data_IF_966550254016
#
_entry.id   IF_966550254016
#
_cell.length_a   1.000
_cell.length_b   1.000
_cell.length_c   1.000
_cell.angle_alpha   90.00
_cell.angle_beta   90.00
_cell.angle_gamma   90.00
#
_symmetry.space_group_name_H-M   'P 1'
#
loop_
_entity.id
_entity.type
_entity.pdbx_description
1 polymer ?
#
# COMPACT_ATOMS: atom_id res chain seq x y z
N UNK A 1 -3.98 -0.82 23.10
CA UNK A 1 -2.89 -0.39 23.21
C UNK A 1 -3.13 0.75 24.23
N UNK A 2 -2.14 0.81 25.15
CA UNK A 2 -1.93 2.31 26.05
C UNK A 2 -1.26 3.30 24.92
N UNK A 3 -1.92 4.42 25.47
CA UNK A 3 -1.22 5.71 24.71
C UNK A 3 0.30 5.67 25.27
N UNK A 4 1.17 6.32 23.74
CA UNK A 4 2.38 6.26 24.50
C UNK A 4 2.74 8.00 24.89
N UNK A 5 3.79 8.20 25.85
CA UNK A 5 3.57 9.43 26.70
C UNK A 5 4.43 10.49 25.60
N UNK A 6 4.25 11.83 25.03
CA UNK A 6 5.47 12.94 24.42
C UNK A 6 6.00 13.15 25.73
N UNK A 7 7.34 13.19 25.32
CA UNK A 7 8.21 13.58 26.31
C UNK A 7 9.54 14.46 25.41
N UNK A 8 10.20 15.64 25.79
CA UNK A 8 10.86 16.32 25.14
C UNK A 8 12.20 17.09 25.79
N UNK A 9 13.05 16.53 25.53
CA UNK A 9 14.41 18.01 26.24
C UNK A 9 14.09 18.90 25.39
N UNK A 10 13.96 20.11 26.28
CA UNK A 10 13.83 21.26 25.40
C UNK A 10 14.52 22.23 26.15
N UNK A 11 15.09 23.40 25.31
CA UNK A 11 15.82 24.47 25.78
C UNK A 11 15.38 25.86 24.94
N UNK A 12 15.06 26.78 26.01
CA UNK A 12 14.65 28.21 25.90
C UNK A 12 16.03 28.83 25.31
N UNK A 13 15.72 29.46 24.24
CA UNK A 13 16.78 30.49 23.74
C UNK A 13 16.01 31.73 23.16
N UNK A 14 16.07 33.03 24.02
CA UNK A 14 15.39 33.82 23.03
C UNK A 14 13.72 33.75 23.79
N UNK A 15 13.18 33.81 22.55
CA UNK A 15 11.64 33.53 22.44
C UNK A 15 10.89 32.95 21.90
N UNK A 16 12.70 31.29 21.63
CA UNK A 16 12.40 30.04 21.05
C UNK A 16 12.69 29.20 21.48
N UNK A 17 11.57 27.93 21.36
CA UNK A 17 11.72 26.92 22.04
C UNK A 17 12.76 25.74 21.32
N UNK A 18 13.85 25.15 21.85
CA UNK A 18 14.44 24.24 21.02
C UNK A 18 14.09 23.24 21.28
N UNK A 19 13.95 21.50 20.62
CA UNK A 19 13.66 20.37 20.88
C UNK A 19 14.80 20.10 20.40
N UNK A 20 15.66 19.40 21.55
CA UNK A 20 17.04 18.75 21.59
C UNK A 20 16.83 17.18 21.17
N UNK A 21 15.69 16.43 21.75
CA UNK A 21 15.42 15.23 21.99
C UNK A 21 14.21 15.20 21.90
N UNK A 22 13.36 14.57 21.36
CA UNK A 22 11.77 14.53 21.46
C UNK A 22 11.41 12.97 21.15
N UNK A 23 10.45 12.31 21.93
CA UNK A 23 10.05 11.24 22.00
C UNK A 23 8.99 10.54 22.22
N UNK A 24 8.46 9.47 21.70
CA UNK A 24 6.80 8.95 22.29
C UNK A 24 7.41 7.79 23.47
N UNK A 25 6.75 7.25 24.44
CA UNK A 25 7.28 6.92 25.60
C UNK A 25 6.31 5.65 25.59
N UNK A 26 6.15 4.53 25.22
CA UNK A 26 5.83 3.01 26.05
C UNK A 26 6.50 2.03 26.85
N UNK A 27 5.92 2.04 27.78
CA UNK A 27 6.60 1.13 28.95
C UNK A 27 7.77 1.62 29.44
N UNK A 28 8.61 1.12 30.29
CA UNK A 28 9.88 1.54 30.55
C UNK A 28 11.32 1.52 29.98
N UNK A 29 11.27 0.31 29.00
CA UNK A 29 12.24 0.62 28.10
C UNK A 29 12.72 1.99 27.66
N UNK A 30 13.77 1.95 27.66
CA UNK A 30 15.03 2.91 26.32
C UNK A 30 15.09 2.78 25.28
N UNK A 31 15.23 1.74 24.69
CA UNK A 31 15.81 0.94 23.38
C UNK A 31 14.78 1.43 22.32
N UNK A 32 15.16 2.11 21.51
CA UNK A 32 14.32 2.71 20.38
C UNK A 32 13.54 1.60 19.64
N UNK A 33 12.18 1.60 19.35
CA UNK A 33 11.36 0.96 18.79
C UNK A 33 11.13 1.52 17.24
N UNK A 34 12.07 2.70 16.61
CA UNK A 34 11.85 3.24 15.54
C UNK A 34 12.20 4.75 15.63
N UNK A 35 12.16 5.33 14.18
CA UNK A 35 12.34 6.89 14.71
C UNK A 35 11.82 7.59 13.38
N UNK A 36 11.13 8.51 13.40
CA UNK A 36 10.98 9.69 12.52
C UNK A 36 11.78 10.66 12.31
N UNK A 37 11.42 11.21 10.85
CA UNK A 37 12.15 13.02 10.65
C UNK A 37 11.27 13.68 10.02
N UNK A 38 10.89 14.89 10.40
CA UNK A 38 9.95 15.68 10.35
C UNK A 38 10.85 17.16 10.19
N UNK A 39 10.00 18.00 9.23
CA UNK A 39 10.23 19.45 9.18
C UNK A 39 10.37 20.31 10.40
N UNK A 40 9.41 20.43 11.11
CA UNK A 40 9.52 20.98 12.37
C UNK A 40 8.65 20.88 13.69
N UNK A 41 8.79 20.86 14.80
CA UNK A 41 7.66 20.72 15.85
C UNK A 41 6.81 21.95 15.79
N UNK A 42 5.28 21.14 15.44
CA UNK A 42 4.41 22.09 15.60
C UNK A 42 4.26 22.88 17.45
N UNK A 43 3.62 23.87 18.28
CA UNK A 43 3.47 24.41 19.13
C UNK A 43 2.70 23.19 20.00
N UNK A 44 3.84 22.89 21.20
CA UNK A 44 2.83 22.00 22.09
C UNK A 44 2.71 22.22 23.30
N UNK A 45 1.73 22.83 23.92
CA UNK A 45 1.33 23.00 25.39
C UNK A 45 2.33 22.15 26.43
N UNK A 46 2.97 22.61 27.01
CA UNK A 46 3.72 22.06 28.43
C UNK A 46 2.93 21.42 29.55
N UNK A 47 2.64 20.35 29.88
CA UNK A 47 1.66 20.20 30.65
C UNK A 47 2.10 20.27 32.26
N UNK A 48 3.43 21.06 32.20
CA UNK A 48 3.96 21.48 33.34
C UNK A 48 3.16 23.26 34.05
N UNK A 49 2.73 23.90 34.63
CA UNK A 49 2.36 25.03 35.09
C UNK A 49 3.69 25.82 35.40
N UNK A 50 4.93 25.44 34.74
CA UNK A 50 5.73 26.34 34.73
C UNK A 50 6.77 26.54 33.52
N UNK A 51 7.05 27.64 32.88
CA UNK A 51 7.82 27.35 31.05
C UNK A 51 9.06 27.18 31.94
N UNK A 52 9.61 26.93 31.18
CA UNK A 52 11.44 26.86 31.04
C UNK A 52 11.96 28.23 31.48
N UNK A 53 13.15 28.48 32.08
CA UNK A 53 13.08 29.45 31.97
C UNK A 53 14.87 29.66 30.63
N UNK A 54 15.04 30.91 30.79
CA UNK A 54 15.84 31.32 29.13
C UNK A 54 17.15 30.60 29.86
N UNK A 55 17.44 29.59 28.96
CA UNK A 55 18.77 28.79 28.79
C UNK A 55 18.88 28.10 29.47
N UNK A 56 18.22 27.39 30.16
CA UNK A 56 17.46 26.19 31.43
C UNK A 56 17.30 24.89 29.89
N UNK A 57 17.66 23.82 30.47
CA UNK A 57 17.33 22.55 29.38
C UNK A 57 16.30 21.92 30.25
N UNK A 58 15.27 21.66 30.40
CA UNK A 58 14.60 20.52 30.62
C UNK A 58 13.92 19.43 30.26
N UNK A 59 13.67 18.44 30.97
CA UNK A 59 12.89 17.20 30.14
C UNK A 59 11.41 17.48 30.84
N UNK A 60 10.21 17.93 29.59
CA UNK A 60 9.02 18.22 29.32
C UNK A 60 7.86 16.99 28.89
N UNK A 61 6.88 16.82 29.52
CA UNK A 61 5.59 15.95 29.30
C UNK A 61 5.16 16.65 28.47
N UNK A 62 4.41 16.91 27.36
CA UNK A 62 3.50 17.67 26.42
C UNK A 62 2.38 17.02 25.58
N UNK A 63 1.54 18.07 25.27
CA UNK A 63 0.25 17.45 24.62
C UNK A 63 0.75 17.06 23.03
N UNK A 64 0.13 16.28 22.37
CA UNK A 64 0.49 15.45 21.09
C UNK A 64 -0.04 15.94 20.18
N UNK A 65 0.41 16.81 19.41
CA UNK A 65 -0.17 17.78 18.16
C UNK A 65 -1.00 16.56 17.58
N UNK A 66 -1.76 17.28 16.20
CA UNK A 66 -2.35 16.19 15.36
C UNK A 66 -1.05 15.07 14.93
N UNK A 67 -0.41 15.62 14.16
CA UNK A 67 0.63 15.33 13.47
C UNK A 67 1.47 14.15 14.33
N UNK A 68 2.16 14.07 15.72
CA UNK A 68 2.53 13.59 16.44
C UNK A 68 0.95 12.17 16.92
N UNK A 69 0.04 12.62 16.66
CA UNK A 69 -1.02 11.26 17.43
C UNK A 69 -1.38 10.64 16.39
N UNK A 70 -0.81 10.65 14.99
CA UNK A 70 -0.88 10.26 13.70
C UNK A 70 -0.12 9.28 13.27
N UNK A 71 1.28 10.08 13.72
CA UNK A 71 2.54 9.09 13.84
C UNK A 71 2.45 8.17 14.76
N UNK A 72 1.55 7.71 16.23
CA UNK A 72 1.62 7.14 16.70
C UNK A 72 0.50 6.18 16.80
N UNK A 73 0.20 6.44 15.77
CA UNK A 73 -1.70 5.79 14.78
C UNK A 73 -0.34 4.74 14.53
N UNK A 74 0.27 5.31 13.40
CA UNK A 74 0.94 4.39 12.33
C UNK A 74 1.91 3.38 13.06
N UNK A 75 2.37 3.98 13.81
CA UNK A 75 4.10 3.39 14.75
C UNK A 75 2.56 1.74 15.53
N UNK A 76 1.61 1.72 16.22
CA UNK A 76 0.86 0.96 16.48
C UNK A 76 0.42 0.27 15.29
N UNK A 77 -0.13 0.69 14.09
CA UNK A 77 -0.31 -0.30 13.14
C UNK A 77 1.16 -1.27 12.70
N UNK A 78 2.20 -0.41 12.52
CA UNK A 78 3.19 -1.35 12.19
C UNK A 78 3.17 -2.52 13.02
N UNK A 79 3.21 -2.84 14.75
CA UNK A 79 3.45 -3.71 15.73
C UNK A 79 2.22 -4.42 15.84
N UNK A 80 1.00 -3.87 15.22
CA UNK A 80 -0.28 -4.54 15.47
C UNK A 80 -0.78 -4.88 16.66
N UNK A 81 -1.00 -6.19 17.39
CA UNK A 81 -1.25 -6.41 18.56
C UNK A 81 -0.27 -6.34 19.93
N UNK A 82 1.02 -6.53 18.89
CA UNK A 82 2.19 -6.43 20.09
C UNK A 82 2.38 -5.58 20.77
N UNK A 83 2.28 -5.92 22.44
CA UNK A 83 2.53 -4.67 23.58
C UNK A 83 3.78 -3.55 22.97
N UNK A 84 3.76 -2.32 22.66
CA UNK A 84 4.81 -1.94 22.85
C UNK A 84 5.64 -1.57 24.20
N UNK A 85 6.70 -1.56 23.66
CA UNK A 85 7.83 -0.95 25.49
C UNK A 85 9.32 -0.74 24.43
N UNK A 86 9.74 0.46 24.71
CA UNK A 86 10.43 1.47 24.40
C UNK A 86 10.36 2.49 23.49
N UNK A 87 10.81 3.50 23.19
CA UNK A 87 10.78 4.84 22.68
C UNK A 87 10.93 5.06 20.96
N UNK A 88 9.96 5.36 21.05
CA UNK A 88 9.94 6.05 19.20
C UNK A 88 10.64 7.73 19.48
N UNK A 89 11.76 7.76 18.63
CA UNK A 89 12.18 9.15 18.46
C UNK A 89 11.80 10.14 17.15
N UNK A 90 11.86 11.29 17.33
CA UNK A 90 10.83 12.26 16.42
C UNK A 90 11.99 13.15 16.26
N UNK A 91 12.82 13.27 15.03
CA UNK A 91 13.80 14.21 14.58
C UNK A 91 13.03 15.51 14.22
N UNK A 92 13.22 16.49 13.78
CA UNK A 92 13.44 17.66 13.27
C UNK A 92 14.66 18.44 12.48
N UNK A 93 13.61 18.33 11.20
CA UNK A 93 15.09 19.35 10.19
C UNK A 93 15.52 20.53 10.76
N UNK A 94 14.39 21.53 11.36
CA UNK A 94 14.11 22.60 11.98
C UNK A 94 14.03 22.19 13.55
N UNK A 95 14.98 22.77 14.51
CA UNK A 95 14.81 22.39 15.78
C UNK A 95 14.05 22.88 16.76
N UNK A 96 13.24 24.10 16.17
CA UNK A 96 12.18 24.98 17.12
C UNK A 96 10.90 25.13 16.63
N UNK A 97 10.17 25.93 17.71
CA UNK A 97 8.59 25.37 17.13
C UNK A 97 8.08 26.81 16.48
N UNK A 98 7.18 26.53 15.84
CA UNK A 98 6.29 27.61 14.92
C UNK A 98 5.17 26.72 14.61
N UNK A 99 4.38 27.75 14.32
CA UNK A 99 2.31 27.73 13.90
C UNK A 99 2.59 27.46 12.63
N UNK A 100 3.85 28.66 11.94
CA UNK A 100 3.52 28.84 10.36
C UNK A 100 4.79 28.47 9.37
N UNK A 101 4.40 27.41 8.81
CA UNK A 101 6.01 26.58 7.69
C UNK A 101 6.89 27.84 7.63
N UNK A 102 6.06 29.20 6.45
CA UNK A 102 7.00 30.14 6.11
C UNK A 102 7.69 31.10 7.12
N UNK A 103 7.12 31.57 8.49
CA UNK A 103 7.62 32.31 9.70
C UNK A 103 8.85 31.28 10.14
N UNK A 104 8.69 29.74 10.22
CA UNK A 104 9.56 28.91 10.75
C UNK A 104 11.21 28.66 9.88
N UNK A 105 10.38 28.81 8.55
CA UNK A 105 11.29 28.18 7.55
C UNK A 105 12.52 29.99 7.48
N UNK A 106 12.23 31.02 7.33
CA UNK A 106 12.26 32.27 7.47
C UNK A 106 13.47 32.70 8.69
N UNK A 107 12.98 32.13 9.65
CA UNK A 107 13.51 32.27 10.71
C UNK A 107 14.91 31.34 10.58
N UNK A 108 14.48 30.09 10.42
CA UNK A 108 15.94 28.91 10.05
C UNK A 108 17.01 29.31 9.33
N UNK A 109 16.49 30.10 8.23
CA UNK A 109 17.40 30.36 6.86
C UNK A 109 18.02 31.63 7.49
N UNK A 110 17.17 32.22 8.27
CA UNK A 110 18.45 33.87 8.74
C UNK A 110 19.33 33.22 9.69
N UNK A 111 19.05 32.40 10.66
CA UNK A 111 19.56 31.45 11.96
C UNK A 111 20.45 31.15 11.43
N UNK A 112 21.04 30.56 10.66
CA UNK A 112 22.12 29.53 9.85
C UNK A 112 23.35 30.27 8.99
N UNK A 113 22.60 31.33 8.33
CA UNK A 113 22.99 32.12 7.81
C UNK A 113 24.32 33.14 8.66
N UNK A 114 23.40 33.68 9.92
CA UNK A 114 24.31 34.47 10.63
C UNK A 114 24.89 33.76 12.21
N UNK A 115 25.03 32.41 11.73
CA UNK A 115 26.23 31.71 12.34
C UNK A 115 25.16 31.46 14.02
N UNK A 116 23.77 31.63 14.17
CA UNK A 116 22.99 31.92 15.29
C UNK A 116 22.82 30.48 15.82
N UNK A 117 22.84 29.77 14.73
CA UNK A 117 22.73 27.94 14.85
C UNK A 117 23.25 26.91 13.79
N UNK A 118 24.01 25.85 14.12
CA UNK A 118 24.51 25.54 13.18
C UNK A 118 24.15 23.71 12.93
N UNK A 119 23.83 23.54 11.76
CA UNK A 119 23.63 22.38 11.45
C UNK A 119 23.77 20.87 13.07
N UNK A 120 25.19 21.05 12.88
CA UNK A 120 25.90 19.82 13.67
C UNK A 120 25.38 20.41 14.71
N UNK A 121 24.89 21.30 15.42
CA UNK A 121 24.40 21.74 16.84
C UNK A 121 23.34 20.92 17.32
N UNK A 122 22.22 20.45 16.19
CA UNK A 122 21.02 19.41 16.94
C UNK A 122 20.82 18.58 16.28
N UNK A 123 21.82 17.87 14.67
CA UNK A 123 21.82 16.70 14.32
C UNK A 123 22.48 15.20 15.13
N UNK A 124 21.50 14.39 15.28
CA UNK A 124 21.89 13.48 16.04
C UNK A 124 23.38 12.87 15.14
N UNK A 125 24.12 12.03 15.90
CA UNK A 125 25.37 11.39 15.84
C UNK A 125 25.26 10.28 15.17
N UNK A 126 26.34 10.24 14.24
CA UNK A 126 26.13 8.59 13.79
C UNK A 126 25.84 7.27 14.69
N UNK A 127 26.26 7.42 15.77
CA UNK A 127 26.28 6.48 16.79
C UNK A 127 24.65 6.27 17.34
N UNK A 128 23.86 7.48 17.55
CA UNK A 128 22.37 7.45 17.82
C UNK A 128 21.79 7.02 16.81
N UNK A 129 22.11 7.16 15.67
CA UNK A 129 21.18 6.77 13.77
C UNK A 129 21.42 5.66 14.04
N UNK A 130 22.09 4.67 14.05
CA UNK A 130 22.63 3.14 13.95
C UNK A 130 21.39 2.53 15.18
N UNK A 131 21.06 3.48 16.30
CA UNK A 131 20.61 2.52 17.49
C UNK A 131 18.97 2.49 17.31
N UNK A 132 18.83 3.09 16.05
CA UNK A 132 16.99 2.93 15.27
C UNK A 132 17.33 1.72 14.85
N UNK A 133 16.18 1.14 14.51
CA UNK A 133 16.15 -0.02 13.56
C UNK A 133 15.32 0.15 11.98
N UNK A 134 14.96 1.79 11.79
CA UNK A 134 14.48 1.61 10.85
C UNK A 134 13.89 4.16 11.52
N UNK A 135 13.68 4.46 10.15
CA UNK A 135 13.74 5.81 10.55
C UNK A 135 12.53 6.10 9.21
N UNK A 136 11.73 6.70 9.73
CA UNK A 136 10.29 7.37 8.59
C UNK A 136 10.56 8.48 8.45
N UNK A 137 11.15 8.98 6.86
CA UNK A 137 11.01 10.68 6.29
C UNK A 137 9.70 11.18 6.17
N UNK A 138 9.25 12.11 6.75
CA UNK A 138 7.91 12.54 6.20
C UNK A 138 7.99 14.99 6.54
N UNK A 139 8.99 15.05 5.91
CA UNK A 139 9.39 16.41 6.03
C UNK A 139 8.04 17.39 5.59
N UNK A 140 7.67 16.42 4.67
CA UNK A 140 6.49 17.29 3.25
C UNK A 140 7.30 17.73 2.68
N UNK A 141 6.47 18.34 1.05
CA UNK A 141 7.27 18.77 -0.07
C UNK A 141 6.81 20.34 0.02
N UNK A 142 7.64 21.26 -0.09
CA UNK A 142 8.28 22.53 0.03
C UNK A 142 8.81 22.54 -1.48
N UNK A 143 7.50 23.52 -2.15
CA UNK A 143 7.40 24.07 -3.04
C UNK A 143 8.56 25.65 -3.61
N UNK A 144 9.19 26.02 -2.39
CA UNK A 144 10.02 27.68 -2.45
C UNK A 144 11.14 27.21 -2.99
N UNK A 145 11.90 28.54 -3.97
CA UNK A 145 12.95 28.22 -4.68
C UNK A 145 14.25 28.92 -3.58
N UNK A 146 13.58 29.34 -2.37
CA UNK A 146 14.86 30.07 -0.90
C UNK A 146 15.22 29.59 -0.07
N UNK A 147 15.67 28.34 -0.09
CA UNK A 147 15.45 27.42 1.50
C UNK A 147 16.72 26.49 1.20
N UNK A 148 17.94 27.32 0.57
CA UNK A 148 19.11 26.85 0.74
C UNK A 148 19.75 26.00 1.95
N UNK A 149 19.18 26.72 3.39
CA UNK A 149 19.91 26.16 4.46
C UNK A 149 19.03 24.49 4.95
N UNK A 150 17.49 25.24 4.39
CA UNK A 150 16.77 23.52 4.74
C UNK A 150 17.61 22.32 3.57
N UNK A 151 17.49 22.84 2.35
CA UNK A 151 18.22 22.04 1.43
C UNK A 151 19.65 21.14 1.79
N UNK A 152 20.47 21.79 2.13
CA UNK A 152 21.57 21.63 3.21
C UNK A 152 21.31 20.81 4.30
N UNK A 153 20.52 20.88 5.07
CA UNK A 153 19.82 20.10 6.14
C UNK A 153 19.18 18.97 5.30
N UNK A 154 18.30 18.68 4.78
CA UNK A 154 18.26 17.70 4.19
C UNK A 154 18.91 16.55 3.33
N UNK A 155 19.95 17.43 2.77
CA UNK A 155 21.24 17.25 1.84
C UNK A 155 22.18 16.05 3.07
N UNK A 156 21.99 16.60 4.46
CA UNK A 156 23.11 16.36 5.21
C UNK A 156 22.27 14.93 5.93
N UNK A 157 21.32 15.49 6.29
CA UNK A 157 20.37 14.27 6.78
C UNK A 157 20.49 12.77 6.27
N UNK A 158 20.34 12.68 4.49
CA UNK A 158 20.41 11.82 3.95
C UNK A 158 21.80 10.92 3.91
N UNK A 159 21.93 11.57 3.55
CA UNK A 159 24.02 11.49 3.59
C UNK A 159 24.32 10.68 4.83
N UNK A 160 24.20 11.37 5.95
CA UNK A 160 24.20 10.50 7.41
C UNK A 160 23.50 9.13 7.21
N UNK A 161 22.08 9.16 7.32
CA UNK A 161 21.31 8.13 7.25
C UNK A 161 21.97 6.78 5.80
N UNK A 162 22.26 7.15 5.04
CA UNK A 162 23.01 6.24 3.68
C UNK A 162 24.61 5.82 5.05
N UNK A 163 25.21 6.85 5.34
CA UNK A 163 26.54 6.58 5.74
C UNK A 163 26.76 5.44 7.00
N UNK A 164 25.08 5.40 7.85
CA UNK A 164 25.28 4.50 8.86
C UNK A 164 24.17 3.64 8.12
N UNK A 165 23.64 3.31 6.95
CA UNK A 165 23.13 2.35 6.23
C UNK A 165 21.84 2.01 7.48
N UNK A 166 21.17 3.02 7.84
CA UNK A 166 19.80 2.76 8.74
C UNK A 166 18.63 3.02 7.77
N UNK A 167 17.79 1.58 7.73
CA UNK A 167 16.73 1.38 6.85
C UNK A 167 15.49 2.97 7.01
N UNK A 168 15.39 3.50 5.87
CA UNK A 168 14.24 4.26 5.64
C UNK A 168 13.47 4.14 4.94
N UNK A 169 11.84 4.34 5.93
CA UNK A 169 10.43 4.54 5.76
C UNK A 169 10.54 5.79 4.73
N UNK A 170 9.71 5.94 3.82
CA UNK A 170 8.69 6.85 3.04
C UNK A 170 8.47 6.79 1.72
N UNK A 171 7.82 7.61 1.50
CA UNK A 171 7.28 7.95 0.25
C UNK A 171 7.75 9.21 -0.78
N UNK A 172 8.75 9.07 -1.63
CA UNK A 172 9.50 10.10 -1.87
C UNK A 172 8.08 10.31 -3.33
N UNK A 173 8.36 11.85 -3.42
CA UNK A 173 7.79 12.79 -4.24
C UNK A 173 8.47 13.01 -6.01
N UNK A 174 8.08 12.55 -6.64
CA UNK A 174 8.86 11.83 -8.05
C UNK A 174 9.49 13.20 -8.59
N UNK A 175 8.56 14.22 -8.90
CA UNK A 175 9.69 15.67 -8.82
C UNK A 175 10.41 16.49 -8.06
N UNK A 176 10.29 16.40 -7.06
CA UNK A 176 11.10 17.19 -6.09
C UNK A 176 12.18 16.41 -5.28
N UNK A 177 12.07 15.42 -5.33
CA UNK A 177 12.70 14.22 -4.45
C UNK A 177 12.39 14.65 -2.61
N UNK A 178 11.76 15.34 -2.75
CA UNK A 178 11.18 15.53 -0.75
C UNK A 178 10.43 14.58 -0.76
N UNK A 179 10.46 14.14 0.58
CA UNK A 179 9.07 13.10 1.45
C UNK A 179 7.86 13.61 1.64
N UNK A 180 6.81 13.15 1.12
CA UNK A 180 5.32 13.40 1.71
C UNK A 180 5.22 13.31 2.98
N UNK A 181 4.38 14.16 3.64
CA UNK A 181 4.12 14.40 4.95
C UNK A 181 2.28 13.35 5.59
N UNK A 182 3.05 12.42 6.38
CA UNK A 182 1.67 11.97 7.21
C UNK A 182 0.80 12.13 7.25
N UNK A 183 0.52 13.93 7.59
CA UNK A 183 -0.73 14.28 7.75
C UNK A 183 -1.09 15.28 6.57
N UNK A 184 -0.68 14.70 5.35
CA UNK A 184 -1.16 15.03 3.96
C UNK A 184 -3.03 15.34 4.46
N UNK A 185 -3.36 16.92 3.32
CA UNK A 185 -4.85 17.32 3.92
C UNK A 185 -5.77 16.54 3.10
N UNK A 186 -5.65 16.17 2.13
CA UNK A 186 -6.30 15.10 1.22
C UNK A 186 -6.35 13.77 1.72
N UNK A 187 -7.58 13.07 1.82
CA UNK A 187 -7.40 12.22 2.51
C UNK A 187 -7.18 10.81 2.03
N UNK A 188 -7.83 10.32 0.59
CA UNK A 188 -7.34 9.42 0.20
C UNK A 188 -5.93 9.41 -0.17
N UNK A 189 -5.32 10.46 -0.24
CA UNK A 189 -3.89 10.55 -0.84
C UNK A 189 -2.61 10.27 0.58
N UNK A 190 -3.27 10.35 2.05
CA UNK A 190 -2.98 10.19 2.87
C UNK A 190 -3.26 8.94 3.58
N UNK A 191 -4.17 7.89 3.20
CA UNK A 191 -4.34 6.81 3.83
C UNK A 191 -3.38 5.89 2.70
N UNK A 192 -3.17 5.80 1.19
CA UNK A 192 -2.34 5.37 0.65
C UNK A 192 -0.77 5.57 1.10
N UNK A 193 -0.52 6.95 1.68
CA UNK A 193 0.90 7.08 2.13
C UNK A 193 1.16 5.97 3.27
N UNK A 194 0.20 6.07 4.09
CA UNK A 194 0.14 5.38 5.09
C UNK A 194 0.39 3.93 5.43
N UNK A 195 -0.49 3.41 3.98
CA UNK A 195 -0.65 2.08 3.70
C UNK A 195 0.83 1.64 3.00
N UNK A 196 1.63 1.84 2.11
CA UNK A 196 2.58 2.07 1.41
C UNK A 196 3.98 2.11 2.35
N UNK A 197 3.62 3.15 3.40
CA UNK A 197 5.02 3.25 4.35
C UNK A 197 4.41 1.95 5.27
N UNK A 198 3.60 1.75 5.59
CA UNK A 198 3.12 0.06 6.20
C UNK A 198 3.43 -1.03 5.54
N UNK A 199 4.04 -1.07 4.47
CA UNK A 199 4.13 -2.25 3.20
C UNK A 199 5.43 -2.30 3.47
N UNK A 200 5.95 -1.59 2.67
CA UNK A 200 7.47 -1.36 3.20
C UNK A 200 8.23 -1.90 4.64
N UNK A 201 7.39 -1.34 5.66
CA UNK A 201 7.99 -1.74 7.09
C UNK A 201 7.67 -3.51 6.83
N UNK A 202 6.44 -3.72 7.08
CA UNK A 202 6.07 -5.43 7.39
C UNK A 202 7.68 -6.06 5.99
N UNK A 203 7.66 -5.46 4.53
CA UNK A 203 8.45 -6.40 3.94
C UNK A 203 9.85 -6.62 4.35
N UNK A 204 10.55 -4.84 4.59
CA UNK A 204 11.62 -4.52 4.16
C UNK A 204 12.15 -4.66 5.85
N UNK A 205 11.13 -4.54 7.00
CA UNK A 205 11.77 -4.51 8.18
C UNK A 205 11.79 -6.00 9.45
N UNK A 206 9.93 -6.23 8.99
CA UNK A 206 9.99 -7.52 9.42
C UNK A 206 10.45 -8.51 8.70
N UNK A 207 10.33 -8.60 7.70
CA UNK A 207 10.56 -9.64 6.34
C UNK A 207 9.42 -10.44 6.89
N UNK A 208 8.26 -10.26 7.05
CA UNK A 208 7.17 -10.68 6.68
C UNK A 208 6.12 -10.43 5.62
N UNK A 209 5.95 -11.34 4.94
CA UNK A 209 4.72 -11.12 3.53
C UNK A 209 3.80 -10.22 4.18
N UNK A 210 3.23 -9.22 4.31
CA UNK A 210 1.71 -8.85 5.23
C UNK A 210 1.05 -9.98 4.00
N UNK A 211 -0.09 -10.98 4.78
CA UNK A 211 -0.94 -11.85 4.14
C UNK A 211 -2.26 -11.47 4.65
N UNK A 212 -2.93 -10.70 3.48
CA UNK A 212 -4.44 -10.24 3.80
C UNK A 212 -5.25 -11.32 2.90
N UNK A 213 -6.24 -11.89 3.86
CA UNK A 213 -6.74 -12.80 3.23
C UNK A 213 -8.80 -11.86 3.37
N UNK A 214 -8.96 -12.30 1.83
CA UNK A 214 -10.17 -11.33 1.75
C UNK A 214 -11.73 -12.55 2.30
N UNK A 215 -12.46 -12.35 2.22
CA UNK A 215 -13.77 -13.00 1.89
C UNK A 215 -14.52 -13.54 0.59
N UNK A 216 -14.91 -14.28 0.47
CA UNK A 216 -15.21 -14.59 -1.26
C UNK A 216 -16.39 -13.21 -1.82
N UNK A 217 -17.02 -12.53 -1.05
CA UNK A 217 -17.72 -11.27 -1.38
C UNK A 217 -16.69 -10.27 -1.99
N UNK A 218 -15.83 -10.14 -1.37
CA UNK A 218 -14.73 -9.21 -1.78
C UNK A 218 -14.27 -9.64 -3.52
N UNK A 219 -14.38 -10.83 -4.19
CA UNK A 219 -14.50 -10.94 -5.41
C UNK A 219 -15.46 -10.60 -6.13
N UNK A 220 -16.48 -10.15 -5.57
CA UNK A 220 -17.84 -10.06 -6.46
C UNK A 220 -17.65 -8.37 -7.21
N UNK A 221 -18.55 -8.44 -8.29
CA UNK A 221 -18.72 -6.80 -8.55
C UNK A 221 -18.95 -6.27 -7.47
N UNK A 222 -18.98 -4.85 -7.28
CA UNK A 222 -19.69 -4.08 -6.07
C UNK A 222 -20.87 -3.38 -7.04
N UNK A 223 -20.65 -3.37 -8.26
CA UNK A 223 -22.07 -3.05 -9.20
C UNK A 223 -22.49 -4.17 -9.87
N UNK A 224 -23.80 -3.81 -9.96
CA UNK A 224 -24.40 -5.00 -10.85
C UNK A 224 -24.37 -4.69 -12.36
N UNK A 225 -23.57 -5.92 -12.98
CA UNK A 225 -23.61 -5.25 -14.63
C UNK A 225 -24.98 -5.03 -14.82
N UNK A 226 -25.45 -4.27 -14.94
CA UNK A 226 -26.61 -3.90 -15.91
C UNK A 226 -26.93 -4.38 -17.06
N UNK A 227 -27.61 -4.94 -17.74
CA UNK A 227 -27.86 -5.59 -19.21
C UNK A 227 -27.90 -4.31 -19.91
N UNK A 228 -27.19 -3.61 -20.62
CA UNK A 228 -27.90 -2.88 -21.70
C UNK A 228 -27.77 -3.67 -23.17
N UNK A 229 -29.53 -3.85 -22.99
CA UNK A 229 -30.15 -4.72 -24.08
C UNK A 229 -30.04 -3.90 -25.06
N UNK A 230 -29.29 -3.26 -26.38
CA UNK A 230 -29.92 -2.23 -27.76
C UNK A 230 -31.01 -2.99 -27.60
N UNK A 231 -31.89 -1.75 -27.64
CA UNK A 231 -33.54 -1.70 -28.12
C UNK A 231 -33.32 -1.38 -29.34
N UNK A 232 -34.03 -2.62 -30.02
CA UNK A 232 -34.29 -2.66 -31.37
C UNK A 232 -33.61 -3.48 -32.21
N UNK A 233 -34.61 -4.62 -33.05
CA UNK A 233 -35.22 -5.93 -33.91
C UNK A 233 -34.21 -6.94 -34.06
N UNK A 234 -34.86 -8.36 -33.12
CA UNK A 234 -33.97 -9.62 -33.56
C UNK A 234 -33.95 -9.86 -35.58
N UNK A 235 -32.92 -9.90 -35.78
CA UNK A 235 -32.35 -10.66 -36.65
C UNK A 235 -30.88 -10.98 -36.48
N UNK A 236 -31.25 -12.32 -37.12
CA UNK A 236 -29.80 -13.10 -36.49
C UNK A 236 -28.80 -12.89 -35.23
N UNK A 237 -28.26 -14.41 -34.67
CA UNK A 237 -27.60 -14.83 -33.36
C UNK A 237 -26.79 -13.37 -33.28
N UNK A 238 -26.85 -12.06 -32.56
CA UNK A 238 -25.99 -11.09 -32.30
C UNK A 238 -25.60 -11.99 -30.87
N UNK A 239 -24.57 -12.42 -30.50
CA UNK A 239 -23.79 -12.50 -29.55
C UNK A 239 -23.82 -11.65 -28.65
N UNK A 240 -24.49 -11.22 -27.28
CA UNK A 240 -24.06 -10.22 -26.14
C UNK A 240 -22.59 -9.80 -26.18
N UNK A 241 -22.27 -8.89 -26.61
CA UNK A 241 -20.94 -8.87 -26.34
C UNK A 241 -21.15 -7.91 -25.22
N UNK A 242 -20.58 -8.39 -24.20
CA UNK A 242 -20.26 -7.59 -22.47
C UNK A 242 -19.14 -6.23 -23.10
N UNK A 243 -19.48 -5.25 -22.70
CA UNK A 243 -18.46 -4.15 -22.58
C UNK A 243 -17.95 -4.10 -21.61
N UNK A 244 -16.23 -4.74 -22.52
CA UNK A 244 -15.08 -4.76 -21.20
C UNK A 244 -15.05 -3.66 -20.53
N UNK A 245 -15.66 -2.60 -20.82
CA UNK A 245 -14.93 -1.73 -19.53
C UNK A 245 -15.70 -1.90 -18.67
N UNK A 246 -16.78 -2.47 -19.06
CA UNK A 246 -18.16 -2.15 -17.71
C UNK A 246 -17.48 -3.29 -16.74
N UNK A 247 -16.80 -4.36 -16.89
CA UNK A 247 -16.16 -5.14 -16.18
C UNK A 247 -15.10 -4.53 -15.32
N UNK A 248 -14.36 -3.69 -16.00
CA UNK A 248 -13.37 -2.79 -14.70
C UNK A 248 -14.62 -1.41 -13.91
N UNK A 249 -15.09 -1.16 -14.23
CA UNK A 249 -16.11 -0.46 -13.91
C UNK A 249 -17.18 -1.19 -12.81
N UNK A 250 -17.60 -2.08 -13.02
CA UNK A 250 -18.13 -3.25 -12.11
C UNK A 250 -17.43 -3.20 -10.44
N UNK A 251 -15.58 -3.15 -10.58
CA UNK A 251 -15.40 -2.44 -9.63
C UNK A 251 -15.29 -1.55 -9.08
N UNK A 252 -15.22 -1.05 -7.64
CA UNK A 252 -15.63 0.50 -7.40
C UNK A 252 -14.23 1.24 -6.91
N UNK A 253 -13.23 0.35 -6.93
CA UNK A 253 -12.07 0.58 -6.60
C UNK A 253 -11.28 0.67 -7.82
N UNK A 254 -11.32 0.39 -9.15
CA UNK A 254 -10.86 0.44 -10.29
C UNK A 254 -11.28 1.41 -11.49
N UNK A 255 -10.44 1.98 -12.59
CA UNK A 255 -10.96 2.55 -13.19
C UNK A 255 -10.09 2.34 -14.55
N UNK A 256 -10.17 3.04 -15.79
CA UNK A 256 -10.04 3.15 -16.87
C UNK A 256 -8.26 4.56 -16.49
N UNK A 257 -7.69 4.33 -16.83
CA UNK A 257 -6.27 5.64 -17.17
C UNK A 257 -7.52 6.66 -18.40
N UNK A 258 -7.11 7.85 -18.40
CA UNK A 258 -7.49 8.82 -19.09
C UNK A 258 -7.34 8.21 -20.75
N UNK A 259 -8.05 8.35 -21.55
CA UNK A 259 -7.89 8.28 -23.22
C UNK A 259 -7.47 7.09 -23.12
N UNK A 260 -7.87 6.28 -22.15
CA UNK A 260 -7.82 4.40 -22.92
C UNK A 260 -9.11 3.95 -22.70
N UNK A 261 -9.74 3.06 -23.90
CA UNK A 261 -10.88 2.61 -24.42
C UNK A 261 -10.79 0.77 -24.37
N UNK A 262 -11.17 -0.08 -24.15
CA UNK A 262 -11.05 -1.08 -24.17
C UNK A 262 -11.66 -2.11 -25.35
N UNK A 263 -11.10 -2.73 -26.19
CA UNK A 263 -12.01 -3.18 -27.19
C UNK A 263 -11.78 -4.98 -27.41
N UNK A 264 -12.93 -5.71 -27.62
CA UNK A 264 -12.68 -6.82 -27.98
C UNK A 264 -12.53 -7.34 -29.63
N UNK A 265 -11.23 -7.92 -29.82
CA UNK A 265 -11.04 -8.26 -31.18
C UNK A 265 -11.46 -9.75 -31.12
N UNK A 266 -11.65 -10.37 -32.24
CA UNK A 266 -12.31 -11.53 -32.83
C UNK A 266 -11.04 -11.93 -33.39
N UNK A 267 -10.17 -12.76 -33.62
CA UNK A 267 -9.13 -13.35 -34.05
C UNK A 267 -9.73 -14.18 -35.16
N UNK A 268 -9.96 -13.67 -36.39
CA UNK A 268 -10.47 -14.78 -37.69
C UNK A 268 -9.72 -16.51 -38.02
N UNK A 269 -8.38 -16.23 -37.66
CA UNK A 269 -7.73 -17.55 -37.59
C UNK A 269 -8.07 -19.22 -37.05
N UNK A 270 -8.65 -19.57 -37.26
CA UNK A 270 -8.86 -21.14 -37.52
C UNK A 270 -8.89 -21.83 -36.03
N UNK A 271 -8.79 -21.05 -34.79
CA UNK A 271 -9.47 -21.73 -33.67
C UNK A 271 -10.61 -21.12 -33.13
N UNK A 272 -11.68 -21.80 -32.71
CA UNK A 272 -12.80 -20.98 -31.95
C UNK A 272 -13.20 -19.91 -31.45
N UNK A 273 -13.61 -18.53 -32.10
CA UNK A 273 -14.14 -18.16 -31.97
C UNK A 273 -13.76 -16.96 -30.37
N UNK A 274 -12.31 -17.00 -29.83
CA UNK A 274 -11.87 -16.63 -28.68
C UNK A 274 -11.54 -15.07 -29.20
N UNK A 275 -12.72 -14.09 -28.17
CA UNK A 275 -12.13 -12.50 -28.36
C UNK A 275 -11.49 -11.88 -27.66
N UNK A 276 -10.14 -11.99 -28.29
CA UNK A 276 -9.07 -11.09 -26.92
C UNK A 276 -9.58 -9.59 -26.68
N UNK A 277 -9.47 -9.20 -25.38
CA UNK A 277 -9.51 -8.08 -24.93
C UNK A 277 -8.46 -7.00 -25.18
N UNK A 278 -8.50 -5.62 -25.77
CA UNK A 278 -7.19 -5.03 -25.89
C UNK A 278 -7.07 -3.80 -25.49
N UNK A 279 -6.18 -2.88 -24.98
CA UNK A 279 -6.84 -1.53 -24.66
C UNK A 279 -6.21 -0.65 -25.97
N UNK A 280 -7.13 0.12 -26.19
CA UNK A 280 -6.81 1.15 -27.27
C UNK A 280 -6.16 2.65 -26.57
N UNK A 281 -5.30 3.23 -27.18
CA UNK A 281 -4.99 4.99 -26.77
C UNK A 281 -4.47 5.16 -27.91
N UNK A 282 -5.04 6.20 -28.36
CA UNK A 282 -4.67 7.22 -29.67
C UNK A 282 -4.33 5.94 -31.15
N UNK A 283 -5.31 4.92 -30.97
CA UNK A 283 -5.19 3.99 -32.36
C UNK A 283 -4.24 3.29 -31.96
N UNK A 284 -3.19 2.99 -30.98
CA UNK A 284 -2.38 1.94 -30.81
C UNK A 284 -3.06 1.09 -29.43
N UNK A 285 -2.74 -0.35 -29.94
CA UNK A 285 -3.09 -1.43 -29.10
C UNK A 285 -1.91 -1.80 -27.74
N UNK A 286 -2.16 -2.12 -26.87
CA UNK A 286 -1.69 -2.39 -25.49
C UNK A 286 -2.33 -3.82 -24.55
N UNK A 287 -1.64 -3.91 -24.00
CA UNK A 287 -2.48 -5.00 -22.65
C UNK A 287 -3.02 -4.26 -22.23
N UNK A 288 -4.69 -4.57 -21.68
CA UNK A 288 -5.33 -3.92 -20.96
C UNK A 288 -5.07 -3.82 -19.72
N UNK A 289 -4.20 -4.29 -18.65
CA UNK A 289 -3.60 -4.04 -17.59
C UNK A 289 -3.53 -3.16 -16.96
N UNK A 290 -2.45 -2.68 -18.51
CA UNK A 290 -1.32 -1.42 -18.64
C UNK A 290 -2.59 0.20 -18.41
N UNK A 291 -4.02 -0.43 -18.81
CA UNK A 291 -4.61 0.87 -19.00
C UNK A 291 -5.16 0.97 -17.78
N UNK A 292 -5.67 -0.13 -16.66
CA UNK A 292 -5.76 0.00 -15.21
C UNK A 292 -5.57 1.32 -14.30
N UNK A 293 -5.95 1.87 -13.61
CA UNK A 293 -5.91 2.73 -12.38
C UNK A 293 -6.70 2.21 -11.27
N UNK A 294 -6.10 2.43 -9.92
CA UNK A 294 -6.81 2.39 -8.60
C UNK A 294 -6.33 3.00 -7.44
N UNK A 295 -6.73 2.65 -6.25
CA UNK A 295 -6.20 3.11 -4.83
C UNK A 295 -4.65 2.17 -4.82
N UNK A 296 -4.74 1.28 -5.08
CA UNK A 296 -3.62 0.45 -4.96
C UNK A 296 -3.85 -0.05 -3.28
N UNK A 297 -4.86 -0.22 -2.68
CA UNK A 297 -4.82 -1.07 -1.56
C UNK A 297 -5.09 -2.76 -2.45
N UNK A 298 -4.67 -3.62 -1.47
CA UNK A 298 -4.53 -5.05 -1.40
C UNK A 298 -5.91 -5.11 -1.97
N UNK A 299 -7.30 -4.75 -1.91
CA UNK A 299 -8.70 -5.09 -2.28
C UNK A 299 -8.15 -4.86 -4.25
N UNK A 300 -7.92 -3.46 -4.03
CA UNK A 300 -7.61 -3.30 -5.50
C UNK A 300 -7.24 -4.13 -6.65
N UNK A 301 -6.05 -4.63 -6.05
CA UNK A 301 -5.18 -5.67 -7.13
C UNK A 301 -6.16 -6.77 -6.86
N UNK A 302 -6.93 -7.57 -6.17
CA UNK A 302 -7.94 -8.55 -5.78
C UNK A 302 -8.84 -8.44 -6.94
N UNK A 303 -9.22 -6.89 -7.21
CA UNK A 303 -10.35 -7.21 -8.13
C UNK A 303 -9.51 -6.82 -9.47
N UNK A 304 -8.35 -5.90 -9.57
CA UNK A 304 -7.83 -5.96 -11.16
C UNK A 304 -7.29 -7.53 -11.44
N UNK A 305 -7.14 -8.45 -10.23
CA UNK A 305 -6.65 -9.88 -10.38
C UNK A 305 -8.49 -10.42 -11.29
N UNK A 306 -9.63 -10.30 -10.77
CA UNK A 306 -10.85 -10.70 -11.10
C UNK A 306 -11.00 -10.29 -12.56
N UNK A 307 -10.99 -8.91 -12.33
CA UNK A 307 -10.90 -8.22 -14.29
C UNK A 307 -10.20 -9.10 -15.30
N UNK A 308 -9.17 -9.31 -14.69
CA UNK A 308 -7.89 -10.25 -15.75
C UNK A 308 -8.61 -11.65 -16.40
N UNK A 309 -9.23 -12.42 -15.22
CA UNK A 309 -9.89 -13.81 -15.04
C UNK A 309 -10.89 -13.09 -16.12
N UNK A 310 -12.13 -12.67 -15.98
CA UNK A 310 -13.38 -11.99 -16.40
C UNK A 310 -13.01 -11.70 -18.20
N UNK A 311 -12.14 -11.08 -18.10
CA UNK A 311 -11.70 -10.31 -19.39
C UNK A 311 -11.02 -11.36 -20.41
N UNK A 312 -9.46 -12.26 -19.72
CA UNK A 312 -8.45 -13.15 -20.61
C UNK A 312 -9.37 -14.34 -20.59
N UNK A 313 -9.42 -15.24 -19.54
CA UNK A 313 -9.56 -16.71 -19.05
C UNK A 313 -11.14 -17.09 -19.75
N UNK A 314 -11.99 -15.87 -19.28
CA UNK A 314 -13.46 -15.99 -19.70
C UNK A 314 -13.81 -15.63 -21.14
N UNK A 315 -13.04 -14.54 -21.79
CA UNK A 315 -13.29 -14.25 -22.96
C UNK A 315 -14.68 -12.73 -22.66
N UNK A 316 -14.76 -11.53 -23.85
CA UNK A 316 -15.88 -11.13 -23.80
C UNK A 316 -16.97 -11.85 -23.99
N UNK A 317 -16.66 -12.76 -24.80
CA UNK A 317 -18.02 -13.02 -25.95
C UNK A 317 -18.16 -14.82 -25.81
N UNK A 318 -17.83 -15.58 -24.85
CA UNK A 318 -17.99 -16.66 -24.44
C UNK A 318 -19.54 -16.59 -23.65
N UNK A 319 -20.22 -17.40 -24.04
CA UNK A 319 -21.80 -17.61 -23.39
C UNK A 319 -22.11 -17.25 -21.94
N UNK A 320 -22.96 -16.40 -21.39
CA UNK A 320 -23.43 -16.12 -19.70
C UNK A 320 -23.15 -17.75 -18.97
N UNK A 321 -22.86 -18.89 -19.32
CA UNK A 321 -21.92 -19.88 -18.57
C UNK A 321 -20.84 -19.85 -17.52
N UNK A 322 -20.42 -19.03 -18.27
CA UNK A 322 -18.84 -19.40 -17.41
C UNK A 322 -19.32 -18.93 -16.05
N UNK A 323 -19.78 -17.62 -15.43
CA UNK A 323 -20.29 -17.72 -14.20
C UNK A 323 -20.54 -18.76 -13.52
N UNK A 324 -20.88 -19.74 -13.75
CA UNK A 324 -21.50 -20.60 -13.27
C UNK A 324 -20.80 -22.05 -13.05
N UNK A 325 -19.36 -21.75 -14.10
CA UNK A 325 -18.55 -23.29 -13.87
C UNK A 325 -17.71 -23.10 -13.70
N UNK A 326 -16.63 -21.80 -12.97
CA UNK A 326 -15.59 -21.40 -11.85
C UNK A 326 -15.75 -20.61 -11.38
N UNK A 327 -16.55 -20.87 -10.24
CA UNK A 327 -16.88 -19.75 -8.90
C UNK A 327 -15.75 -19.75 -8.31
N UNK A 328 -15.12 -18.59 -8.25
CA UNK A 328 -13.92 -18.39 -6.81
C UNK A 328 -14.54 -19.00 -5.59
N UNK A 329 -13.75 -20.32 -5.40
CA UNK A 329 -14.45 -21.18 -4.09
C UNK A 329 -14.74 -20.52 -3.11
N UNK A 330 -16.66 -20.37 -2.54
CA UNK A 330 -16.74 -20.00 -1.42
C UNK A 330 -16.36 -21.43 -0.15
N UNK A 331 -15.31 -20.95 0.42
CA UNK A 331 -15.15 -21.94 1.85
C UNK A 331 -15.91 -21.15 2.46
N UNK A 332 -16.80 -22.03 3.28
CA UNK A 332 -17.81 -21.45 4.30
C UNK A 332 -17.32 -22.09 5.57
N UNK A 333 -17.40 -21.23 6.49
CA UNK A 333 -16.78 -21.96 7.98
C UNK A 333 -17.79 -23.16 8.26
N UNK A 334 -18.60 -23.88 7.69
CA UNK A 334 -19.43 -25.08 7.84
C UNK A 334 -18.68 -26.21 7.40
N UNK A 335 -17.33 -26.19 7.54
CA UNK A 335 -16.85 -27.60 7.57
C UNK A 335 -15.38 -27.14 8.41
N UNK A 336 -14.70 -28.31 8.75
CA UNK A 336 -13.81 -28.32 10.36
C UNK A 336 -12.69 -27.75 9.98
N UNK A 337 -12.36 -28.21 7.95
CA UNK A 337 -11.08 -28.21 7.55
C UNK A 337 -10.94 -27.91 5.67
N UNK A 338 -10.71 -27.17 5.11
CA UNK A 338 -9.97 -26.73 3.54
C UNK A 338 -10.30 -28.46 3.01
N UNK A 339 -9.86 -29.23 3.72
CA UNK A 339 -9.83 -31.22 3.14
C UNK A 339 -11.34 -31.65 3.09
N UNK A 340 -11.83 -31.53 4.36
CA UNK A 340 -13.34 -31.88 4.07
C UNK A 340 -14.21 -30.98 2.81
N UNK A 341 -14.11 -29.81 3.48
CA UNK A 341 -14.85 -29.13 2.27
C UNK A 341 -14.75 -29.60 1.02
N UNK A 342 -13.34 -29.48 0.36
CA UNK A 342 -13.37 -30.19 -1.22
C UNK A 342 -13.54 -31.59 -1.49
N UNK A 343 -13.42 -32.56 -0.53
CA UNK A 343 -13.77 -33.88 -0.32
C UNK A 343 -15.65 -33.89 -0.41
N UNK A 344 -15.92 -33.05 0.14
CA UNK A 344 -17.61 -32.48 -0.40
C UNK A 344 -17.82 -32.67 -1.84
N UNK A 345 -17.19 -31.65 -2.13
CA UNK A 345 -17.15 -31.12 -3.43
C UNK A 345 -16.55 -32.47 -4.75
N UNK A 346 -16.00 -33.53 -3.98
CA UNK A 346 -15.93 -34.63 -4.73
C UNK A 346 -14.81 -33.78 -5.74
N UNK A 347 -13.24 -33.27 -5.49
CA UNK A 347 -12.32 -32.86 -5.80
C UNK A 347 -11.71 -34.25 -5.49
N UNK A 348 -11.15 -34.62 -6.62
CA UNK A 348 -10.36 -36.03 -5.70
C UNK A 348 -9.73 -36.20 -7.04
N UNK A 349 -7.87 -36.59 -7.52
CA UNK A 349 -7.31 -36.57 -6.21
C UNK A 349 -6.40 -35.29 -6.09
N UNK A 350 -6.20 -34.95 -5.34
CA UNK A 350 -5.48 -33.80 -4.73
C UNK A 350 -4.01 -33.59 -4.41
N UNK A 351 -3.38 -33.18 -4.69
CA UNK A 351 -1.79 -32.97 -4.89
C UNK A 351 -1.23 -32.66 -3.73
N UNK A 352 -1.97 -31.58 -3.41
CA UNK A 352 -1.64 -30.08 -1.91
C UNK A 352 -2.57 -29.83 -1.65
N UNK A 353 -3.22 -29.73 -0.84
CA UNK A 353 -4.18 -29.20 0.02
C UNK A 353 -3.87 -27.69 0.43
N UNK A 354 -4.51 -26.72 0.05
CA UNK A 354 -4.10 -25.63 0.66
C UNK A 354 -4.44 -24.98 1.57
N UNK A 355 -3.53 -24.32 2.95
CA UNK A 355 -3.65 -23.85 4.12
C UNK A 355 -5.06 -22.98 4.21
N UNK A 356 -5.67 -22.29 3.24
CA UNK A 356 -6.80 -21.70 3.04
C UNK A 356 -7.18 -21.39 1.65
N UNK A 357 -8.85 -21.87 1.21
CA UNK A 357 -9.21 -21.01 0.33
C UNK A 357 -9.74 -19.59 -0.06
N UNK A 358 -9.53 -19.42 0.82
CA UNK A 358 -10.02 -17.84 0.60
C UNK A 358 -8.88 -16.69 -0.08
N UNK A 359 -9.12 -16.14 -0.91
CA UNK A 359 -8.65 -15.26 -1.57
C UNK A 359 -7.99 -14.31 -1.11
N UNK A 360 -6.05 -14.33 -0.95
CA UNK A 360 -5.13 -13.27 -0.38
C UNK A 360 -4.22 -12.54 -1.48
N UNK A 361 -3.72 -11.55 -0.33
CA UNK A 361 -2.68 -10.50 -0.75
C UNK A 361 -1.74 -10.80 -0.12
N UNK A 362 -0.29 -11.00 -0.69
CA UNK A 362 0.65 -10.44 -0.46
C UNK A 362 1.89 -10.30 -0.94
N UNK A 363 2.57 -9.77 -0.72
CA UNK A 363 4.46 -8.92 -1.31
C UNK A 363 5.08 -10.04 -1.64
N UNK A 364 5.11 -10.81 -2.79
CA UNK A 364 6.08 -11.87 -3.29
C UNK A 364 7.46 -10.76 -4.08
N UNK A 365 8.83 -11.23 -3.18
CA UNK A 365 10.05 -10.00 -3.79
C UNK A 365 9.48 -8.49 -4.36
N UNK A 366 8.68 -7.63 -3.20
CA UNK A 366 8.03 -6.92 -3.50
C UNK A 366 7.14 -6.40 -4.34
N UNK A 367 6.83 -7.11 -5.13
CA UNK A 367 5.62 -7.69 -6.35
C UNK A 367 4.01 -7.70 -5.27
N UNK A 368 2.79 -6.92 -5.56
CA UNK A 368 1.50 -7.40 -5.00
C UNK A 368 1.26 -8.51 -5.99
N UNK A 369 0.79 -9.68 -4.98
CA UNK A 369 0.51 -10.79 -5.14
C UNK A 369 -1.04 -11.03 -4.80
N UNK A 370 -1.80 -11.74 -5.65
CA UNK A 370 -2.94 -12.04 -5.24
C UNK A 370 -2.78 -13.38 -6.05
N UNK A 371 -3.52 -14.59 -4.61
CA UNK A 371 -3.87 -15.88 -5.30
C UNK A 371 -4.98 -16.10 -4.80
N UNK A 372 -5.86 -16.83 -5.38
CA UNK A 372 -6.92 -17.62 -5.67
C UNK A 372 -7.50 -18.82 -6.10
N UNK A 373 -8.16 -19.59 -5.75
CA UNK A 373 -8.78 -20.77 -5.94
C UNK A 373 -9.83 -21.06 -6.73
N UNK A 374 -10.07 -21.60 -7.96
CA UNK A 374 -11.84 -21.88 -8.35
C UNK A 374 -11.70 -23.53 -8.63
N UNK A 375 -12.86 -24.28 -9.01
CA UNK A 375 -13.79 -25.53 -9.15
C UNK A 375 -13.77 -25.46 -10.46
N UNK A 376 -13.51 -26.40 -11.52
CA UNK A 376 -14.11 -26.42 -12.15
C UNK A 376 -14.07 -27.88 -12.84
N UNK A 377 -15.51 -27.75 -13.24
CA UNK A 377 -16.28 -29.56 -13.62
C UNK A 377 -16.14 -29.69 -15.40
N UNK A 378 -15.26 -30.11 -15.95
CA UNK A 378 -15.51 -30.88 -17.24
C UNK A 378 -16.54 -31.94 -17.38
N UNK A 379 -17.05 -32.28 -18.81
CA UNK A 379 -18.66 -33.00 -18.54
C UNK A 379 -17.84 -34.28 -18.58
N UNK A 380 -18.31 -35.37 -17.36
CA UNK A 380 -17.52 -36.03 -17.27
C UNK A 380 -16.54 -36.86 -16.56
N UNK A 381 -15.60 -35.43 -16.29
CA UNK A 381 -14.71 -35.51 -15.33
C UNK A 381 -14.81 -35.09 -13.76
N UNK A 382 -14.44 -35.55 -12.98
CA UNK A 382 -14.56 -34.90 -11.58
C UNK A 382 -14.03 -33.07 -11.72
N UNK A 383 -14.39 -32.79 -10.41
CA UNK A 383 -13.71 -31.32 -10.46
C UNK A 383 -12.81 -31.31 -10.58
N UNK A 384 -12.12 -30.52 -10.99
CA UNK A 384 -10.29 -29.74 -10.42
C UNK A 384 -10.41 -28.82 -9.74
N UNK A 385 -9.64 -28.55 -8.87
CA UNK A 385 -8.94 -27.68 -8.27
C UNK A 385 -7.85 -26.80 -9.35
N UNK A 386 -7.97 -25.45 -9.51
CA UNK A 386 -7.06 -24.60 -9.80
C UNK A 386 -6.64 -23.77 -9.04
N UNK A 387 -5.29 -23.31 -8.64
CA UNK A 387 -4.90 -21.98 -8.12
C UNK A 387 -3.88 -21.35 -8.85
N UNK A 388 -4.88 -19.95 -8.80
CA UNK A 388 -4.31 -18.25 -9.50
C UNK A 388 -3.51 -18.06 -8.61
N UNK A 389 -2.12 -17.81 -9.33
CA UNK A 389 -1.36 -15.98 -8.71
C UNK A 389 -1.24 -15.29 -9.74
N UNK A 390 -1.28 -14.08 -9.36
CA UNK A 390 -1.12 -13.19 -10.40
C UNK A 390 -0.07 -12.11 -9.43
N UNK A 391 0.73 -11.98 -10.11
CA UNK A 391 1.73 -11.12 -9.79
C UNK A 391 1.85 -10.22 -10.37
N UNK A 392 1.63 -8.89 -9.74
CA UNK A 392 1.54 -7.44 -10.42
C UNK A 392 3.19 -6.86 -10.23
N UNK A 393 3.29 -6.18 -10.74
CA UNK A 393 4.40 -4.90 -10.76
C UNK A 393 4.48 -3.95 -9.98
N UNK A 394 5.22 -3.60 -8.93
CA UNK A 394 5.76 -2.82 -8.15
C UNK A 394 4.44 -1.50 -7.76
N UNK A 395 4.65 -1.16 -9.20
CA UNK A 395 4.00 0.73 -8.95
C UNK A 395 2.28 0.69 -10.78
N UNK A 396 2.24 -0.46 -10.72
CA UNK A 396 1.08 -0.72 -12.09
C UNK A 396 0.50 -1.45 -11.78
N UNK A 397 -0.63 -2.05 -12.15
CA UNK A 397 -1.69 -3.10 -12.34
C UNK A 397 -1.40 -4.75 -13.47
N UNK A 398 -0.07 -3.78 -14.39
CA UNK A 398 0.52 -5.17 -14.84
C UNK A 398 0.89 -6.15 -14.40
N UNK A 399 0.63 -7.35 -14.33
CA UNK A 399 0.78 -8.88 -14.41
C UNK A 399 1.06 -9.46 -15.38
N UNK A 400 1.99 -10.65 -14.11
CA UNK A 400 2.15 -11.86 -14.82
C UNK A 400 1.14 -13.22 -13.88
N UNK A 401 -0.05 -14.00 -14.85
CA UNK A 401 -0.52 -15.14 -13.91
C UNK A 401 0.08 -16.29 -14.54
N UNK A 402 0.24 -16.72 -13.19
CA UNK A 402 -0.27 -18.29 -13.37
C UNK A 402 -0.78 -19.22 -13.12
N UNK A 403 -1.34 -20.38 -13.65
CA UNK A 403 -2.62 -21.37 -13.01
C UNK A 403 -1.94 -22.33 -13.39
N UNK A 404 -2.15 -23.16 -12.08
CA UNK A 404 -1.80 -24.58 -11.41
C UNK A 404 -2.79 -25.46 -11.37
N UNK A 405 -2.74 -26.56 -12.00
CA UNK A 405 -3.63 -27.63 -11.31
C UNK A 405 -3.32 -28.59 -9.63
N UNK A 406 -4.14 -27.96 -9.01
CA UNK A 406 -3.72 -28.82 -7.68
C UNK A 406 -4.22 -30.43 -7.24
N UNK A 407 -5.08 -30.83 -9.11
CA UNK A 407 -5.47 -32.09 -8.69
C UNK A 407 -4.29 -33.10 -9.77
N UNK A 408 -4.32 -34.17 -8.89
CA UNK A 408 -3.57 -35.08 -10.38
C UNK A 408 -4.59 -35.59 -11.38
N UNK A 409 -3.67 -35.40 -12.62
CA UNK A 409 -4.13 -35.52 -13.56
C UNK A 409 -3.91 -37.00 -14.15
N UNK A 410 -4.59 -37.84 -14.46
CA UNK A 410 -4.12 -38.51 -15.59
C UNK A 410 -3.97 -37.87 -16.53
N UNK A 411 -2.70 -37.71 -17.37
CA UNK A 411 -1.92 -37.14 -18.67
C UNK A 411 -3.54 -38.23 -19.74
N UNK A 412 -4.00 -37.00 -19.63
CA UNK A 412 -4.78 -36.89 -21.25
C UNK A 412 -3.92 -35.97 -22.03
N UNK A 413 -3.04 -36.62 -23.07
CA UNK A 413 -1.65 -36.09 -24.26
C UNK A 413 -2.98 -35.79 -25.14
N UNK A 414 -3.97 -34.41 -25.48
CA UNK A 414 -4.65 -34.36 -26.52
C UNK A 414 -3.69 -34.12 -27.74
N UNK A 415 -3.83 -35.53 -28.98
CA UNK A 415 -3.27 -35.26 -29.79
C UNK A 415 -3.42 -33.61 -30.48
N UNK A 416 -2.78 -33.16 -31.68
CA UNK A 416 -3.15 -32.03 -31.91
C UNK A 416 -3.83 -32.10 -33.59
#
# INVERSE_FOLDING_TARGET
MSEGKLVSRILLRGRMVYRMETFLQWGDSSESIGSCLMLYPKYSRFSTDSPPLLGEVIMASLSKSSSVKRMEQLVKSMYGNTPLNGRFYIYYLIPFEGDKVEYVLGQFEGFITRGIIQLEDYMPTDEELRKHPWIILSWGIQKQNHTMNLNNSKKEWLDRLNRVETKTLGIKHPDTGDYYNINQKATGYRDSIIHQILQVFQGEVKGESLKEEFTVYATKPSRMLYRVFPSSQPTSIQQETINPEMCVYAYHTLELKMGYTLVAVSHQSGDAGMCKVVAQLNGKREDYMHSLKGDRSSLSFLHAAMVYHHLHEFGAVGEYRVFMNEQVLPFTDDYSSVEEYLQSLHVYPIKEFPSTLYPHFYYEEGHPTIVFYTVSKKKGAPYTLYRYTHRFEKHSYACTYRKESLCYGHNIEIPN
#
